data_IF_388166898431
#
_entry.id   IF_388166898431
#
_cell.length_a   1.000
_cell.length_b   1.000
_cell.length_c   1.000
_cell.angle_alpha   90.00
_cell.angle_beta   90.00
_cell.angle_gamma   90.00
#
_symmetry.space_group_name_H-M   'P 1'
#
loop_
_entity.id
_entity.type
_entity.pdbx_description
1 polymer ?
#
# COMPACT_ATOMS: atom_id res chain seq x y z
N UNK A 1 16.18 -10.38 -22.17
CA UNK A 1 14.40 -9.91 -21.52
C UNK A 1 13.44 -10.16 -22.57
N UNK A 2 12.61 -10.91 -22.14
CA UNK A 2 11.36 -10.91 -23.54
C UNK A 2 10.26 -9.85 -22.66
N UNK A 3 9.65 -8.52 -23.39
CA UNK A 3 8.69 -8.23 -23.01
C UNK A 3 7.58 -8.35 -23.16
N UNK A 4 6.62 -8.36 -22.50
CA UNK A 4 5.04 -8.91 -23.47
C UNK A 4 4.40 -7.57 -23.31
N UNK A 5 3.61 -7.41 -24.02
CA UNK A 5 2.33 -6.05 -24.41
C UNK A 5 1.21 -6.48 -23.69
N UNK A 6 0.61 -7.49 -23.82
CA UNK A 6 -0.37 -8.38 -23.40
C UNK A 6 -0.57 -9.71 -22.49
N UNK A 7 -1.31 -10.04 -21.69
CA UNK A 7 -1.35 -11.16 -20.61
C UNK A 7 -0.89 -12.12 -20.92
N UNK A 8 -0.16 -13.31 -20.25
CA UNK A 8 0.43 -14.40 -20.48
C UNK A 8 -0.29 -15.41 -19.65
N UNK A 9 -0.16 -16.72 -19.86
CA UNK A 9 -0.59 -17.54 -19.15
C UNK A 9 0.93 -18.44 -18.60
N UNK A 10 0.75 -19.14 -17.04
CA UNK A 10 2.03 -19.77 -16.68
C UNK A 10 1.03 -21.29 -16.59
N UNK A 11 2.24 -22.22 -17.54
CA UNK A 11 1.22 -23.33 -17.36
C UNK A 11 2.81 -24.13 -17.47
N UNK A 12 2.87 -25.16 -16.46
CA UNK A 12 3.68 -25.96 -15.98
C UNK A 12 5.04 -25.43 -15.69
N UNK A 13 5.07 -23.91 -15.15
CA UNK A 13 6.29 -23.08 -15.21
C UNK A 13 6.85 -22.52 -16.09
N UNK A 14 6.32 -22.31 -17.38
CA UNK A 14 6.49 -21.71 -18.68
C UNK A 14 5.29 -20.91 -19.01
N UNK A 15 6.05 -19.61 -19.92
CA UNK A 15 4.72 -18.52 -19.97
C UNK A 15 4.77 -18.73 -21.76
N UNK A 16 3.32 -18.48 -21.60
CA UNK A 16 2.77 -19.16 -22.66
C UNK A 16 1.62 -18.29 -23.37
N UNK A 17 1.39 -17.37 -24.28
CA UNK A 17 0.28 -16.15 -24.76
C UNK A 17 -0.64 -17.28 -25.60
N UNK A 18 -0.77 -18.70 -25.63
CA UNK A 18 -2.40 -19.18 -25.49
C UNK A 18 -2.94 -20.13 -24.34
N UNK A 19 -4.00 -19.47 -24.07
CA UNK A 19 -4.86 -20.09 -22.80
C UNK A 19 -4.52 -21.90 -23.34
N UNK A 20 -4.69 -22.24 -22.08
CA UNK A 20 -4.73 -23.79 -21.93
C UNK A 20 -6.19 -24.30 -22.69
N UNK A 21 -6.22 -25.03 -23.46
CA UNK A 21 -7.46 -25.31 -24.37
C UNK A 21 -8.83 -25.92 -23.71
N UNK A 22 -8.79 -25.95 -22.15
CA UNK A 22 -10.21 -26.15 -21.15
C UNK A 22 -9.84 -24.54 -19.93
N UNK A 23 -9.26 -23.24 -20.47
CA UNK A 23 -8.96 -22.24 -19.73
C UNK A 23 -9.75 -21.67 -20.43
N UNK A 24 -11.06 -20.47 -19.47
CA UNK A 24 -11.17 -19.07 -19.94
C UNK A 24 -10.16 -18.38 -19.50
N UNK A 25 -10.13 -16.76 -19.87
CA UNK A 25 -9.51 -15.43 -19.78
C UNK A 25 -10.44 -15.65 -18.22
N UNK A 26 -11.40 -15.43 -18.07
CA UNK A 26 -11.94 -14.34 -16.59
C UNK A 26 -11.75 -16.49 -15.41
N UNK A 27 -11.54 -17.17 -16.40
CA UNK A 27 -10.99 -18.41 -15.08
C UNK A 27 -9.31 -18.24 -14.69
N UNK A 28 -8.99 -18.28 -15.95
CA UNK A 28 -7.53 -17.21 -15.79
C UNK A 28 -6.98 -16.55 -14.42
N UNK A 29 -7.84 -15.16 -14.73
CA UNK A 29 -7.60 -14.39 -14.24
C UNK A 29 -7.81 -14.39 -12.60
N UNK A 30 -8.68 -15.44 -12.41
CA UNK A 30 -9.24 -15.99 -10.88
C UNK A 30 -7.91 -17.21 -10.49
N UNK A 31 -7.06 -17.47 -11.04
CA UNK A 31 -5.49 -17.81 -10.52
C UNK A 31 -4.48 -16.91 -10.32
N UNK A 32 -4.13 -15.31 -10.28
CA UNK A 32 -3.57 -14.80 -9.80
C UNK A 32 -3.71 -14.30 -8.68
N UNK A 33 -2.46 -14.29 -8.31
CA UNK A 33 -1.88 -13.89 -6.50
C UNK A 33 -3.09 -12.51 -6.45
N UNK A 34 -2.84 -11.55 -7.26
CA UNK A 34 -3.89 -10.53 -7.00
C UNK A 34 -5.17 -10.70 -7.00
N UNK A 35 -5.64 -11.23 -7.92
CA UNK A 35 -7.12 -11.79 -7.57
C UNK A 35 -7.04 -12.68 -6.03
N UNK A 36 -6.93 -13.12 -6.04
CA UNK A 36 -6.76 -13.93 -4.36
C UNK A 36 -6.62 -13.45 -3.48
N UNK A 37 -5.72 -12.31 -3.67
CA UNK A 37 -5.49 -11.47 -2.18
C UNK A 37 -6.92 -9.99 -2.16
N UNK A 38 -7.04 -9.79 -3.03
CA UNK A 38 -8.36 -8.84 -3.09
C UNK A 38 -9.66 -9.62 -2.88
N UNK A 39 -9.68 -10.98 -3.53
CA UNK A 39 -10.87 -11.92 -2.76
C UNK A 39 -10.64 -11.89 -1.23
N UNK A 40 -9.77 -11.86 -0.65
CA UNK A 40 -9.18 -12.29 0.87
C UNK A 40 -9.60 -10.92 1.06
N UNK A 41 -9.47 -9.97 1.16
CA UNK A 41 -9.73 -8.92 1.67
C UNK A 41 -11.13 -7.94 1.39
N UNK A 42 -11.65 -8.75 -0.05
CA UNK A 42 -12.96 -8.47 0.30
C UNK A 42 -14.03 -8.45 1.22
N UNK A 43 -15.08 -8.01 1.44
CA UNK A 43 -16.14 -7.40 2.34
C UNK A 43 -17.46 -7.25 1.27
N UNK A 44 -17.40 -7.12 0.33
CA UNK A 44 -17.80 -7.29 -0.45
C UNK A 44 -18.90 -8.39 -1.25
N UNK A 45 -20.35 -8.99 -1.28
CA UNK A 45 -20.61 -10.13 -1.64
C UNK A 45 -20.48 -10.28 -2.92
N UNK A 46 -19.78 -9.63 -3.86
CA UNK A 46 -19.38 -10.23 -4.96
C UNK A 46 -17.64 -9.70 -5.36
N UNK A 47 -16.94 -9.79 -6.60
CA UNK A 47 -16.06 -9.31 -7.00
C UNK A 47 -16.17 -8.44 -8.14
N UNK A 48 -17.44 -7.70 -8.73
CA UNK A 48 -17.55 -6.09 -9.24
C UNK A 48 -17.46 -5.00 -8.08
N UNK A 49 -17.86 -5.29 -6.95
CA UNK A 49 -17.55 -3.72 -6.91
C UNK A 49 -16.78 -4.15 -5.25
N UNK A 50 -15.50 -3.94 -5.02
CA UNK A 50 -15.08 -4.18 -4.09
C UNK A 50 -15.07 -3.34 -2.84
N UNK A 51 -15.17 -4.11 -1.90
CA UNK A 51 -15.09 -3.43 -0.20
C UNK A 51 -13.52 -3.84 0.72
N UNK A 52 -12.66 -3.26 0.24
CA UNK A 52 -11.68 -3.49 0.77
C UNK A 52 -10.70 -3.37 1.85
N UNK A 53 -10.73 -4.59 2.94
CA UNK A 53 -10.14 -4.28 4.37
C UNK A 53 -8.80 -4.53 4.52
N UNK A 54 -7.72 -3.58 4.74
CA UNK A 54 -6.72 -3.40 4.56
C UNK A 54 -5.62 -4.41 5.74
N UNK A 55 -4.51 -4.92 5.87
CA UNK A 55 -3.65 -4.94 6.99
C UNK A 55 -3.06 -4.00 7.69
N UNK A 56 -2.92 -3.33 7.49
CA UNK A 56 -2.00 -1.93 7.43
C UNK A 56 -1.64 -1.00 6.70
N UNK A 57 -1.52 -0.22 7.12
CA UNK A 57 -1.41 1.81 6.06
C UNK A 57 -0.05 2.06 6.51
N UNK A 58 0.31 2.88 5.77
CA UNK A 58 1.54 3.65 5.98
C UNK A 58 2.05 5.15 5.31
N UNK A 59 2.44 5.74 5.61
CA UNK A 59 2.91 7.22 5.48
C UNK A 59 3.95 7.79 5.64
N UNK A 60 4.25 8.75 4.69
CA UNK A 60 5.77 9.24 5.44
C UNK A 60 5.44 11.00 5.96
N UNK A 61 6.58 11.95 6.40
CA UNK A 61 6.10 12.84 6.94
C UNK A 61 5.40 13.72 6.08
N UNK A 62 5.73 13.96 5.19
CA UNK A 62 4.58 15.00 4.11
C UNK A 62 3.05 14.73 3.60
N UNK A 63 2.79 13.53 4.13
CA UNK A 63 1.48 12.84 4.36
C UNK A 63 0.95 12.73 5.42
N UNK A 64 1.24 12.40 5.98
CA UNK A 64 0.47 11.79 7.47
C UNK A 64 0.30 13.03 8.45
N UNK A 65 0.62 14.33 8.05
CA UNK A 65 0.46 15.01 9.27
C UNK A 65 -1.45 15.68 8.72
N UNK A 66 -1.14 15.98 7.81
CA UNK A 66 -2.51 16.01 6.64
C UNK A 66 -3.43 15.00 7.03
N UNK A 67 -3.34 13.73 6.66
CA UNK A 67 -4.07 12.77 7.30
C UNK A 67 -4.71 12.53 8.74
N UNK A 68 -3.53 12.61 9.53
CA UNK A 68 -3.98 12.74 11.04
C UNK A 68 -4.84 13.54 11.57
N UNK A 69 -4.95 14.94 10.97
CA UNK A 69 -5.46 16.15 11.23
C UNK A 69 -7.32 16.00 11.11
N UNK A 70 -7.38 15.69 9.77
CA UNK A 70 -8.40 15.07 9.35
C UNK A 70 -9.23 14.01 9.51
N UNK A 71 -8.85 13.08 9.75
CA UNK A 71 -9.40 11.72 10.39
C UNK A 71 -9.64 12.47 12.17
N UNK A 72 -8.80 12.81 12.56
CA UNK A 72 -8.59 13.62 14.24
C UNK A 72 -9.96 14.72 14.15
N UNK A 73 -10.50 15.50 12.64
CA UNK A 73 -11.62 16.52 12.91
C UNK A 73 -12.90 15.55 12.66
N UNK A 74 -12.75 14.25 11.97
CA UNK A 74 -13.72 13.13 12.22
C UNK A 74 -13.87 12.65 13.44
N UNK A 75 -13.30 12.89 14.03
CA UNK A 75 -13.18 12.02 15.62
C UNK A 75 -12.80 10.66 15.74
N UNK A 76 -11.69 10.75 15.00
CA UNK A 76 -10.92 9.44 15.56
C UNK A 76 -10.19 9.59 16.75
N UNK A 77 -10.68 8.45 17.25
CA UNK A 77 -9.81 7.72 18.54
C UNK A 77 -8.66 7.06 18.80
N UNK A 78 -8.70 6.43 17.67
CA UNK A 78 -7.20 5.38 17.58
C UNK A 78 -6.62 4.40 16.19
N UNK A 79 -6.03 4.88 15.60
CA UNK A 79 -6.05 3.91 14.31
C UNK A 79 -6.61 2.89 14.03
N UNK A 80 -7.40 3.00 13.20
CA UNK A 80 -8.45 1.16 12.70
C UNK A 80 -7.66 0.18 12.34
N UNK A 81 -5.97 0.04 11.75
CA UNK A 81 -5.15 -0.35 11.65
C UNK A 81 -3.88 -0.35 12.03
N UNK A 82 -2.77 -0.86 11.96
CA UNK A 82 -1.42 -1.10 12.55
C UNK A 82 -0.76 -0.16 11.49
N UNK A 83 -0.67 1.32 12.06
CA UNK A 83 -0.35 2.84 10.67
C UNK A 83 0.98 2.85 11.47
N UNK A 84 2.13 2.62 9.97
CA UNK A 84 3.51 3.29 9.87
C UNK A 84 3.23 4.34 9.81
N UNK A 85 4.21 5.43 10.38
CA UNK A 85 4.76 6.45 9.74
C UNK A 85 6.31 6.72 9.96
N UNK A 86 6.08 7.09 8.85
CA UNK A 86 7.74 7.01 8.46
C UNK A 86 8.49 8.64 8.20
N UNK A 87 9.46 9.18 9.21
CA UNK A 87 9.80 10.16 8.58
C UNK A 87 11.61 10.34 7.60
N UNK A 88 10.71 10.35 6.68
CA UNK A 88 11.74 9.39 5.32
C UNK A 88 12.20 10.99 4.35
N UNK A 89 10.73 11.66 3.93
CA UNK A 89 11.25 12.81 2.97
C UNK A 89 11.98 13.93 3.24
N UNK A 90 11.90 14.32 5.16
CA UNK A 90 12.38 15.27 5.06
C UNK A 90 13.32 15.16 6.04
N UNK A 91 13.75 14.07 6.34
CA UNK A 91 14.84 13.40 7.25
C UNK A 91 15.87 14.53 7.81
N UNK A 92 16.26 15.17 6.59
CA UNK A 92 17.37 16.04 7.14
C UNK A 92 16.99 17.27 7.69
N UNK A 93 16.78 16.82 9.69
CA UNK A 93 16.78 17.79 10.16
C UNK A 93 17.24 19.14 10.43
N UNK A 94 16.10 20.11 11.01
CA UNK A 94 17.61 21.53 10.84
C UNK A 94 18.14 21.93 9.77
N UNK A 95 17.64 21.36 8.91
CA UNK A 95 18.39 22.20 6.99
C UNK A 95 17.27 23.02 7.15
N UNK A 96 17.27 24.16 7.00
CA UNK A 96 16.47 25.53 6.97
C UNK A 96 15.18 25.31 8.12
N UNK A 97 15.15 25.74 8.51
CA UNK A 97 14.11 25.37 9.82
C UNK A 97 13.54 24.39 10.76
N UNK A 98 12.68 24.62 11.39
CA UNK A 98 12.15 23.54 11.93
C UNK A 98 10.83 22.49 12.02
N UNK A 99 10.23 23.03 10.71
CA UNK A 99 9.48 22.61 10.00
C UNK A 99 9.68 20.90 9.98
N UNK A 100 10.15 20.49 10.21
CA UNK A 100 10.88 18.66 9.30
C UNK A 100 10.38 18.47 11.03
N UNK A 101 10.59 18.82 11.83
CA UNK A 101 11.53 18.36 13.12
C UNK A 101 9.52 18.47 13.82
N UNK A 102 9.27 19.32 13.56
CA UNK A 102 7.61 19.70 14.25
C UNK A 102 7.09 18.26 13.31
N UNK A 103 7.13 18.56 11.94
CA UNK A 103 6.20 17.27 11.82
C UNK A 103 6.76 15.66 12.32
N UNK A 104 7.81 15.62 12.66
CA UNK A 104 8.49 14.29 13.42
C UNK A 104 7.94 14.61 14.44
N UNK A 105 7.62 15.14 15.69
CA UNK A 105 7.67 15.27 16.54
C UNK A 105 5.71 15.26 16.89
N UNK A 106 5.13 15.79 16.07
CA UNK A 106 3.78 15.59 15.57
C UNK A 106 3.60 13.93 15.04
N UNK A 107 4.25 13.35 14.89
CA UNK A 107 4.05 11.85 14.46
C UNK A 107 4.47 10.81 15.65
N UNK A 108 5.83 11.29 16.13
CA UNK A 108 5.79 10.38 17.66
C UNK A 108 4.52 10.41 18.33
N UNK A 109 4.54 12.02 18.86
CA UNK A 109 3.15 12.25 19.04
C UNK A 109 1.80 11.45 18.85
N UNK A 110 1.44 11.05 17.78
CA UNK A 110 0.39 10.82 17.22
C UNK A 110 0.41 9.40 17.43
N UNK A 111 1.48 8.22 17.29
CA UNK A 111 1.88 7.21 17.34
C UNK A 111 1.45 6.40 19.10
N UNK A 112 1.75 7.57 19.76
CA UNK A 112 1.50 7.53 21.09
C UNK A 112 0.12 7.46 21.42
N UNK A 113 -0.39 8.73 20.82
CA UNK A 113 -2.18 8.78 20.84
C UNK A 113 -2.87 8.13 20.77
N UNK A 114 -2.69 7.34 19.32
CA UNK A 114 -3.55 6.32 19.02
C UNK A 114 -3.63 5.21 18.02
N UNK A 115 -1.93 5.05 18.24
CA UNK A 115 -1.26 3.70 18.95
C UNK A 115 -0.71 3.07 16.97
N UNK A 116 0.35 3.97 16.80
CA UNK A 116 0.87 3.65 15.33
C UNK A 116 2.29 3.53 15.61
N UNK A 117 2.72 3.11 14.31
CA UNK A 117 4.23 2.39 14.66
C UNK A 117 5.33 3.79 14.42
N UNK A 118 6.00 4.56 14.97
CA UNK A 118 7.00 5.62 14.64
C UNK A 118 8.13 4.97 14.27
N UNK A 119 9.04 5.31 13.13
CA UNK A 119 9.67 4.70 11.86
C UNK A 119 10.43 6.72 12.33
N UNK A 120 11.68 6.55 13.07
CA UNK A 120 12.16 7.95 13.03
C UNK A 120 13.18 8.39 11.95
N UNK A 121 13.69 9.62 11.70
CA UNK A 121 14.12 10.29 10.57
C UNK A 121 15.87 9.30 10.67
N UNK A 122 16.22 9.02 9.50
CA UNK A 122 17.16 8.52 9.07
C UNK A 122 17.72 7.15 9.38
N UNK A 123 16.50 6.41 9.79
CA UNK A 123 16.31 4.99 9.92
C UNK A 123 15.85 4.25 8.98
N UNK A 124 15.14 4.15 8.17
CA UNK A 124 14.43 3.89 6.77
C UNK A 124 13.73 4.73 5.57
N UNK A 125 13.90 4.43 4.72
CA UNK A 125 12.93 5.12 3.54
C UNK A 125 11.63 4.18 3.81
N UNK A 126 10.55 4.69 3.54
CA UNK A 126 8.85 4.04 3.79
C UNK A 126 8.96 2.80 2.80
N UNK A 127 9.39 2.93 1.61
CA UNK A 127 9.49 1.85 0.81
C UNK A 127 10.47 0.36 1.37
N UNK A 128 11.55 0.79 1.67
CA UNK A 128 12.34 -0.16 2.48
C UNK A 128 11.99 -0.81 3.62
N UNK A 129 11.02 -0.04 4.84
CA UNK A 129 10.49 -0.26 5.71
C UNK A 129 9.22 -1.16 5.55
N UNK A 130 8.42 -0.79 4.83
CA UNK A 130 7.42 -1.57 4.51
C UNK A 130 7.86 -3.22 3.39
N UNK A 131 8.84 -3.22 2.88
CA UNK A 131 8.96 -4.58 2.15
C UNK A 131 9.79 -5.53 3.43
N UNK A 132 10.58 -4.47 4.26
CA UNK A 132 11.66 -5.54 5.12
C UNK A 132 10.46 -5.82 6.66
N UNK A 133 9.38 -4.99 6.92
CA UNK A 133 8.92 -4.90 8.29
C UNK A 133 7.61 -5.63 8.04
N UNK A 134 7.16 -5.36 7.04
CA UNK A 134 4.99 -5.27 6.75
C UNK A 134 4.71 -6.58 5.44
N UNK A 135 5.73 -6.23 4.52
CA UNK A 135 5.23 -7.45 3.74
C UNK A 135 4.65 -8.45 3.85
N UNK A 136 4.52 -9.38 3.32
CA UNK A 136 4.49 -10.83 3.22
C UNK A 136 3.16 -11.08 2.33
N UNK A 137 3.29 -12.64 2.30
CA UNK A 137 2.12 -13.13 1.75
C UNK A 137 0.82 -13.17 1.57
N UNK A 138 0.15 -12.96 1.16
CA UNK A 138 -1.43 -12.65 0.94
C UNK A 138 -1.91 -10.95 1.60
N UNK A 139 -0.45 -10.58 1.96
CA UNK A 139 -1.14 -9.17 2.67
C UNK A 139 -1.22 -8.10 1.62
N UNK A 140 -1.72 -7.34 2.09
CA UNK A 140 -2.30 -5.95 1.78
C UNK A 140 -2.15 -4.67 2.29
N UNK A 141 -1.66 -3.76 1.77
CA UNK A 141 -1.40 -2.51 2.70
C UNK A 141 -1.56 -1.12 2.05
N UNK A 142 -2.58 -0.02 2.71
CA UNK A 142 -2.10 0.57 1.83
C UNK A 142 -1.10 1.76 2.39
N UNK A 143 -0.83 2.89 1.25
CA UNK A 143 -0.03 3.33 1.70
C UNK A 143 -0.19 5.17 0.69
N UNK A 144 0.19 6.20 1.55
CA UNK A 144 -0.06 7.58 0.71
C UNK A 144 1.20 8.34 -0.04
N UNK A 145 2.19 7.34 -0.10
CA UNK A 145 3.49 7.82 -1.15
C UNK A 145 2.42 7.50 -2.59
N UNK A 146 2.74 8.37 -3.74
CA UNK A 146 2.73 8.22 -4.75
C UNK A 146 3.48 7.17 -5.48
N UNK A 147 4.74 6.59 -4.70
CA UNK A 147 5.39 5.42 -5.25
C UNK A 147 4.66 3.98 -4.31
N UNK A 148 3.92 3.98 -4.33
CA UNK A 148 3.85 2.96 -3.23
C UNK A 148 3.68 1.66 -4.01
N UNK A 149 4.67 0.68 -3.86
CA UNK A 149 5.29 -0.20 -4.28
C UNK A 149 5.93 -1.64 -3.59
N UNK A 150 4.85 -1.94 -2.93
CA UNK A 150 5.52 -2.51 -1.40
C UNK A 150 5.29 -4.16 -2.28
N UNK A 151 4.49 -4.46 -3.00
CA UNK A 151 4.84 -5.55 -4.00
C UNK A 151 5.49 -6.78 -3.95
N UNK A 152 6.07 -7.18 -2.47
CA UNK A 152 6.77 -7.99 -2.82
C UNK A 152 6.97 -9.16 -2.04
N UNK A 153 6.89 -10.34 -2.23
CA UNK A 153 6.88 -11.76 -1.26
C UNK A 153 5.18 -12.36 -1.50
N UNK A 154 4.63 -11.71 -2.29
CA UNK A 154 3.23 -12.00 -2.43
C UNK A 154 2.18 -10.97 -1.85
N UNK A 155 2.86 -10.19 -1.68
CA UNK A 155 1.95 -8.46 -0.85
C UNK A 155 1.75 -7.60 -1.78
N UNK A 156 0.24 -7.40 -1.90
CA UNK A 156 -0.44 -6.22 -2.65
C UNK A 156 -0.49 -5.01 -2.37
N UNK A 157 0.32 -3.92 -2.86
CA UNK A 157 0.01 -2.57 -2.20
C UNK A 157 -0.97 -1.65 -3.46
N UNK A 158 -1.84 -0.49 -2.40
CA UNK A 158 -2.21 0.47 -3.19
C UNK A 158 -2.22 1.42 -2.66
N UNK A 159 -1.99 2.10 -3.82
CA UNK A 159 -1.72 3.74 -3.53
C UNK A 159 -3.07 4.46 -2.86
N UNK A 160 -3.62 5.38 -1.64
CA UNK A 160 -4.25 5.85 -1.46
C UNK A 160 -4.56 6.75 -3.25
N UNK A 161 -5.77 7.02 -3.29
CA UNK A 161 -5.78 7.70 -5.00
C UNK A 161 -6.58 9.28 -3.86
N UNK A 162 -5.75 10.40 -4.29
CA UNK A 162 -5.98 11.57 -3.97
C UNK A 162 -6.44 12.59 -4.46
N UNK A 163 -5.98 11.69 -6.09
CA UNK A 163 -7.06 12.60 -7.42
C UNK A 163 -7.76 11.43 -7.94
N UNK A 164 -8.63 12.17 -8.32
CA UNK A 164 -9.97 11.22 -8.75
C UNK A 164 -9.90 11.46 -10.33
N UNK A 165 -8.62 11.62 -10.83
CA UNK A 165 -8.19 11.82 -12.36
C UNK A 165 -7.39 10.56 -12.90
N UNK A 166 -7.22 9.26 -11.96
CA UNK A 166 -6.21 8.46 -11.98
C UNK A 166 -7.24 6.96 -12.13
N UNK A 167 -8.77 6.86 -12.07
CA UNK A 167 -9.30 5.34 -12.48
C UNK A 167 -8.66 4.96 -14.06
N UNK A 168 -7.75 5.30 -14.54
CA UNK A 168 -7.09 4.39 -15.63
C UNK A 168 -5.95 3.49 -15.24
N UNK A 169 -6.70 2.22 -14.85
CA UNK A 169 -5.85 1.07 -15.44
C UNK A 169 -4.92 0.09 -14.36
N UNK A 170 -5.64 0.20 -13.46
CA UNK A 170 -5.23 -1.34 -13.12
C UNK A 170 -5.13 -2.34 -13.95
N UNK A 171 -4.32 -2.00 -15.42
CA UNK A 171 -3.91 -2.83 -15.98
C UNK A 171 -2.67 -3.59 -16.04
N UNK A 172 -3.37 -4.95 -14.95
CA UNK A 172 -2.93 -6.12 -15.47
C UNK A 172 -0.85 -6.32 -15.33
#
# INVERSE_FOLDING_TARGET
MKLHDHGVYLVNGQLTDTAPAHVTEAEARKGTIAYGILKAHNTAPDMKDLRIKFDSMTSHDITYVGIIQTARASGMEKFPLPYVLTNCHNSLCAVGGTINEDDHQFALSAAHKYGGIYVPPNMAVIHSYNREMMAGCGRMILGSDSHTRYGALGTLSLIHISEPTRQEAISY
#
